data_IF_703018632955
#
_entry.id   IF_703018632955
#
_cell.length_a   1.000
_cell.length_b   1.000
_cell.length_c   1.000
_cell.angle_alpha   90.00
_cell.angle_beta   90.00
_cell.angle_gamma   90.00
#
_symmetry.space_group_name_H-M   'P 1'
#
loop_
_entity.id
_entity.type
_entity.pdbx_description
1 polymer ?
#
# COMPACT_ATOMS: atom_id res chain seq x y z
N UNK A 1 33.20 13.89 -9.41
CA UNK A 1 33.71 12.89 -9.92
C UNK A 1 32.84 11.56 -9.40
N UNK A 2 31.53 11.83 -9.81
CA UNK A 2 30.89 11.25 -11.37
C UNK A 2 30.66 10.06 -11.83
N UNK A 3 30.03 9.19 -11.69
CA UNK A 3 29.35 7.88 -11.88
C UNK A 3 28.89 7.09 -11.55
N UNK A 4 27.56 6.70 -11.42
CA UNK A 4 26.40 5.93 -12.14
C UNK A 4 27.23 4.27 -11.49
N UNK A 5 26.24 3.81 -11.12
CA UNK A 5 26.49 2.18 -11.00
C UNK A 5 25.21 2.36 -9.35
N UNK A 6 23.55 2.27 -9.66
CA UNK A 6 23.07 1.94 -10.22
C UNK A 6 23.08 0.01 -9.94
N UNK A 7 21.81 -0.43 -8.87
CA UNK A 7 21.47 -1.64 -8.41
C UNK A 7 20.67 -0.95 -7.52
N UNK A 8 19.32 -0.67 -7.15
CA UNK A 8 18.27 -0.58 -5.90
C UNK A 8 18.74 -1.03 -4.67
N UNK A 9 19.56 0.39 -4.12
CA UNK A 9 19.55 0.85 -2.68
C UNK A 9 17.92 1.06 -2.34
N UNK A 10 16.90 0.36 -1.98
CA UNK A 10 15.96 0.56 -1.54
C UNK A 10 15.94 1.65 -0.02
N UNK A 11 15.49 2.86 -0.15
CA UNK A 11 14.88 4.20 0.93
C UNK A 11 14.63 5.05 0.53
N UNK A 12 13.10 5.09 -0.03
CA UNK A 12 12.16 5.84 0.67
C UNK A 12 10.88 5.22 0.74
N UNK A 13 10.64 4.37 -0.06
CA UNK A 13 9.62 3.63 -0.28
C UNK A 13 9.05 2.93 0.81
N UNK A 14 7.49 3.41 0.96
CA UNK A 14 6.54 2.94 0.86
C UNK A 14 5.83 3.33 1.20
N UNK A 15 5.22 4.56 1.67
CA UNK A 15 4.02 5.55 1.28
C UNK A 15 3.83 5.79 0.04
N UNK A 16 4.41 5.97 -1.38
CA UNK A 16 3.69 6.25 -2.35
C UNK A 16 3.33 4.75 -2.69
N UNK A 17 3.80 3.49 -2.15
CA UNK A 17 3.36 2.56 -2.79
C UNK A 17 2.10 2.04 -2.07
N UNK A 18 1.73 2.27 -0.94
CA UNK A 18 0.70 2.30 0.03
C UNK A 18 -0.23 3.05 -0.49
N UNK A 19 -0.25 4.01 -0.71
CA UNK A 19 -1.10 4.81 -1.32
C UNK A 19 -1.90 4.53 -2.27
N UNK A 20 -0.90 4.07 -3.59
CA UNK A 20 -1.58 3.88 -4.74
C UNK A 20 -2.45 1.81 -4.50
N UNK A 21 -1.76 1.24 -3.28
CA UNK A 21 -2.12 0.17 -3.07
C UNK A 21 -4.09 0.32 -2.41
N UNK A 22 -4.34 1.72 -1.38
CA UNK A 22 -5.61 2.08 -1.14
C UNK A 22 -6.36 2.48 -2.49
N UNK A 23 -5.51 3.40 -3.51
CA UNK A 23 -6.83 3.45 -4.19
C UNK A 23 -7.05 2.85 -5.04
N UNK A 24 -5.84 1.60 -5.59
CA UNK A 24 -6.79 0.58 -6.00
C UNK A 24 -7.46 -0.33 -5.62
N UNK A 25 -7.29 -0.70 -3.89
CA UNK A 25 -8.43 -1.46 -3.22
C UNK A 25 -9.93 -0.10 -3.45
N UNK A 26 -10.46 1.18 -3.61
CA UNK A 26 -11.39 1.90 -3.23
C UNK A 26 -11.92 1.20 -4.55
N UNK A 27 -10.83 1.45 -5.74
CA UNK A 27 -11.32 1.42 -7.07
C UNK A 27 -12.19 -0.08 -7.26
N UNK A 28 -11.42 -0.73 -6.87
CA UNK A 28 -11.97 -2.41 -6.89
C UNK A 28 -13.57 -2.46 -6.15
N UNK A 29 -13.46 -1.53 -4.58
CA UNK A 29 -14.52 -1.52 -4.00
C UNK A 29 -15.76 -1.14 -4.89
N UNK A 30 -15.70 0.25 -5.60
CA UNK A 30 -16.61 0.56 -6.45
C UNK A 30 -17.02 -0.39 -7.54
N UNK A 31 -15.94 -1.03 -8.37
CA UNK A 31 -16.29 -2.09 -9.51
C UNK A 31 -16.89 -3.16 -9.20
N UNK A 32 -16.95 -3.79 -7.65
CA UNK A 32 -17.58 -5.33 -7.33
C UNK A 32 -18.77 -4.57 -6.96
N UNK A 33 -19.57 -3.49 -6.94
CA UNK A 33 -20.75 -3.52 -6.26
C UNK A 33 -20.99 -3.38 -5.18
N UNK A 34 -19.69 -3.85 -4.03
CA UNK A 34 -19.51 -4.00 -2.84
C UNK A 34 -20.42 -3.10 -1.72
N UNK A 35 -21.08 -3.61 -0.75
CA UNK A 35 -21.93 -2.97 -0.10
C UNK A 35 -20.96 -1.80 0.76
N UNK A 36 -21.29 -0.43 0.85
CA UNK A 36 -20.93 0.85 1.12
C UNK A 36 -20.35 0.61 2.35
N UNK A 37 -21.16 0.29 3.89
CA UNK A 37 -20.31 -0.15 4.61
C UNK A 37 -19.49 -1.31 4.92
N UNK A 38 -19.92 -2.60 4.44
CA UNK A 38 -18.74 -3.57 4.52
C UNK A 38 -17.48 -3.16 3.42
N UNK A 39 -17.71 -2.47 2.64
CA UNK A 39 -16.11 -1.72 1.69
C UNK A 39 -15.03 -1.29 2.56
N UNK A 40 -16.38 -0.15 3.07
CA UNK A 40 -14.98 0.61 4.54
C UNK A 40 -14.09 0.01 5.46
N UNK A 41 -15.46 -1.01 6.09
CA UNK A 41 -14.83 -1.75 6.78
C UNK A 41 -12.93 -2.69 6.55
N UNK A 42 -13.85 -3.20 5.66
CA UNK A 42 -12.33 -4.16 4.73
C UNK A 42 -11.50 -3.53 4.55
N UNK A 43 -11.53 -2.14 3.77
CA UNK A 43 -10.52 -1.05 3.52
C UNK A 43 -9.85 -1.01 5.22
N UNK A 44 -10.12 -0.91 5.97
CA UNK A 44 -9.52 -0.14 7.14
C UNK A 44 -8.82 -1.01 7.63
N UNK A 45 -9.56 -2.44 7.52
CA UNK A 45 -8.85 -3.89 7.96
C UNK A 45 -7.63 -3.73 7.35
N UNK A 46 -7.74 -4.16 6.11
CA UNK A 46 -6.50 -4.36 5.08
C UNK A 46 -5.57 -3.21 5.19
N UNK A 47 -5.84 -2.04 5.14
CA UNK A 47 -4.92 -1.26 5.67
C UNK A 47 -4.10 -1.37 6.53
N UNK A 48 -4.81 -1.35 8.54
CA UNK A 48 -4.11 -1.43 9.17
C UNK A 48 -3.13 -2.82 9.20
N UNK A 49 -3.32 -3.59 8.13
CA UNK A 49 -3.23 -4.76 8.44
C UNK A 49 -1.72 -5.00 7.56
N UNK A 50 -1.60 -4.43 6.37
CA UNK A 50 -0.39 -3.41 5.43
C UNK A 50 0.54 -3.18 6.78
N UNK A 51 0.26 -1.65 7.16
CA UNK A 51 0.97 -1.16 8.01
C UNK A 51 2.21 -2.08 9.11
N UNK A 52 0.91 -2.77 9.58
CA UNK A 52 1.47 -3.51 10.46
C UNK A 52 2.45 -4.92 10.33
N UNK A 53 1.90 -5.41 9.00
CA UNK A 53 3.45 -5.94 8.31
C UNK A 53 4.93 -5.59 8.25
N UNK A 54 4.31 -4.30 7.35
CA UNK A 54 5.35 -3.55 7.32
C UNK A 54 6.43 -3.31 7.95
N UNK A 55 5.76 -2.74 9.54
CA UNK A 55 6.94 -2.71 10.90
C UNK A 55 7.44 -4.29 11.20
N UNK A 56 6.80 -4.89 10.83
CA UNK A 56 7.21 -6.20 11.23
C UNK A 56 8.59 -6.81 10.62
N UNK A 57 8.15 -6.19 9.04
CA UNK A 57 9.39 -6.70 7.67
C UNK A 57 10.71 -5.56 7.97
N UNK A 58 10.57 -3.96 8.77
CA UNK A 58 11.54 -3.02 9.04
C UNK A 58 12.65 -3.71 9.85
N UNK A 59 12.46 -5.06 10.67
CA UNK A 59 13.02 -5.06 11.72
C UNK A 59 14.56 -6.08 11.67
#
# INVERSE_FOLDING_TARGET
>A
MGKLKAEHDLPPSDHAREAAQIERLEELATTADLDPEFAKKFLNFIIAEVIRHHQQHQS
#
